data_IF_977964280784
#
_entry.id   IF_977964280784
#
_cell.length_a   1.000
_cell.length_b   1.000
_cell.length_c   1.000
_cell.angle_alpha   90.00
_cell.angle_beta   90.00
_cell.angle_gamma   90.00
#
_symmetry.space_group_name_H-M   'P 1'
#
loop_
_entity.id
_entity.type
_entity.pdbx_description
1 polymer ?
#
# COMPACT_ATOMS: atom_id res chain seq x y z
N UNK A 1 15.02 19.09 -24.23
CA UNK A 1 14.19 19.57 -23.37
C UNK A 1 13.24 18.22 -22.96
N UNK A 2 13.59 17.60 -21.33
CA UNK A 2 12.89 15.80 -21.06
C UNK A 2 10.92 16.57 -20.97
N UNK A 3 10.50 15.86 -22.13
CA UNK A 3 9.20 15.63 -22.23
C UNK A 3 8.43 15.13 -21.06
N UNK A 4 8.41 15.24 -19.41
CA UNK A 4 8.01 14.67 -18.89
C UNK A 4 6.87 16.16 -17.72
N UNK A 5 6.17 15.43 -17.41
CA UNK A 5 5.20 16.48 -16.22
C UNK A 5 5.91 16.07 -14.74
N UNK A 6 5.94 16.90 -14.11
CA UNK A 6 6.74 16.45 -12.35
C UNK A 6 5.00 16.96 -11.45
N UNK A 7 5.76 16.32 -10.49
CA UNK A 7 4.26 16.24 -9.04
C UNK A 7 5.07 16.39 -8.01
N UNK A 8 4.97 17.05 -7.01
CA UNK A 8 5.63 17.05 -5.63
C UNK A 8 5.21 15.79 -4.47
N UNK A 9 5.85 15.31 -4.03
CA UNK A 9 5.68 14.08 -3.09
C UNK A 9 5.46 15.08 -2.07
N UNK A 10 5.31 14.60 -0.69
CA UNK A 10 5.54 14.62 0.77
C UNK A 10 7.06 14.00 0.69
N UNK A 11 7.34 14.86 1.81
CA UNK A 11 8.79 14.51 1.84
C UNK A 11 8.81 13.19 2.67
N UNK A 12 10.27 11.92 2.48
CA UNK A 12 9.90 11.07 2.61
C UNK A 12 11.63 10.45 2.91
N UNK A 13 12.46 10.03 3.62
CA UNK A 13 13.44 9.40 3.87
C UNK A 13 14.00 7.98 2.85
N UNK A 14 12.91 7.10 2.59
CA UNK A 14 12.96 6.17 2.14
C UNK A 14 12.90 5.92 0.16
N UNK A 15 12.02 7.32 -0.56
CA UNK A 15 11.86 7.09 -1.70
C UNK A 15 12.34 8.25 -1.81
N UNK A 16 13.02 8.34 -2.85
CA UNK A 16 14.03 9.57 -4.15
C UNK A 16 12.44 10.13 -5.03
N UNK A 17 12.23 8.88 -5.56
CA UNK A 17 11.33 9.51 -6.55
C UNK A 17 10.70 8.50 -7.22
N UNK A 18 8.84 8.50 -7.81
CA UNK A 18 8.42 7.48 -8.58
C UNK A 18 8.36 8.05 -10.17
N UNK A 19 8.16 7.46 -10.92
CA UNK A 19 8.26 7.64 -12.63
C UNK A 19 7.26 6.58 -12.76
N UNK A 20 6.07 7.64 -14.00
CA UNK A 20 5.13 6.83 -14.51
C UNK A 20 5.75 6.65 -16.40
N UNK A 21 5.89 5.97 -17.01
CA UNK A 21 6.64 5.24 -17.93
C UNK A 21 5.95 4.32 -18.50
N UNK A 22 5.71 4.74 -20.59
CA UNK A 22 5.24 4.12 -21.07
C UNK A 22 6.41 3.67 -22.31
N UNK A 23 6.04 2.57 -23.33
CA UNK A 23 6.36 1.80 -24.36
C UNK A 23 6.11 2.57 -25.59
N UNK A 24 6.30 3.60 -26.49
CA UNK A 24 5.95 4.13 -27.53
C UNK A 24 6.59 3.35 -28.63
N UNK A 25 5.86 2.96 -29.20
CA UNK A 25 6.38 2.18 -30.87
C UNK A 25 7.23 2.86 -31.42
N UNK A 26 7.37 4.57 -31.54
CA UNK A 26 7.46 5.53 -32.39
C UNK A 26 9.16 5.95 -32.13
N UNK A 27 8.90 5.93 -30.52
CA UNK A 27 10.11 6.93 -30.07
C UNK A 27 10.79 6.00 -29.06
N UNK A 28 10.49 4.78 -28.49
CA UNK A 28 10.72 3.82 -27.35
C UNK A 28 10.45 4.30 -25.93
N UNK A 29 11.22 3.65 -24.96
CA UNK A 29 10.39 3.84 -23.52
C UNK A 29 10.42 5.57 -23.18
N UNK A 30 9.11 5.90 -22.99
CA UNK A 30 9.39 7.38 -22.25
C UNK A 30 8.25 7.37 -21.35
N UNK A 31 9.22 8.90 -20.21
CA UNK A 31 8.46 8.74 -18.88
C UNK A 31 7.71 9.79 -19.47
N UNK A 32 5.90 9.44 -18.79
CA UNK A 32 5.44 10.51 -18.62
C UNK A 32 4.92 11.69 -17.46
N UNK A 33 5.18 11.14 -16.28
CA UNK A 33 4.88 11.57 -15.03
C UNK A 33 6.03 11.70 -14.19
N UNK A 34 6.67 12.70 -13.41
CA UNK A 34 7.76 12.43 -12.43
C UNK A 34 7.12 12.34 -11.40
N UNK A 35 6.98 12.02 -10.25
CA UNK A 35 6.65 12.59 -8.89
C UNK A 35 8.13 12.20 -8.00
N UNK A 36 8.30 13.27 -7.14
CA UNK A 36 9.57 14.10 -6.30
C UNK A 36 9.32 15.07 -5.38
N UNK A 37 10.28 14.35 -4.43
CA UNK A 37 10.15 15.64 -3.38
C UNK A 37 11.19 16.71 -3.99
N UNK A 38 10.44 18.16 -3.72
CA UNK A 38 10.85 19.49 -3.98
C UNK A 38 12.49 19.48 -3.85
N UNK A 39 13.43 19.14 -2.86
CA UNK A 39 14.46 19.13 -2.53
C UNK A 39 15.55 18.18 -3.19
N UNK A 40 14.59 17.22 -3.84
CA UNK A 40 15.44 15.77 -4.46
C UNK A 40 15.54 16.05 -5.68
N UNK A 41 15.36 17.10 -6.69
CA UNK A 41 14.92 15.77 -8.34
C UNK A 41 16.03 15.30 -9.02
N UNK A 42 16.00 14.57 -9.58
CA UNK A 42 16.47 13.39 -10.36
C UNK A 42 17.43 13.61 -11.10
N UNK A 43 18.22 13.60 -11.44
CA UNK A 43 19.13 14.57 -13.28
C UNK A 43 18.33 13.39 -14.43
N UNK A 44 17.59 14.36 -15.27
CA UNK A 44 16.95 13.79 -16.29
C UNK A 44 17.06 12.73 -17.43
N UNK A 45 18.69 12.68 -17.02
CA UNK A 45 19.54 11.74 -17.86
C UNK A 45 19.26 10.30 -16.74
N UNK A 46 18.92 10.08 -15.57
CA UNK A 46 18.79 9.18 -14.46
C UNK A 46 17.37 8.42 -15.28
N UNK A 47 16.55 9.90 -15.17
CA UNK A 47 14.92 9.46 -15.80
C UNK A 47 14.94 8.48 -16.92
N UNK A 48 15.85 9.08 -17.97
CA UNK A 48 15.46 8.16 -19.17
C UNK A 48 16.64 7.22 -19.11
N UNK A 49 17.30 6.84 -18.21
CA UNK A 49 17.92 5.49 -17.66
C UNK A 49 17.22 4.60 -17.49
N UNK A 50 16.36 4.68 -16.55
CA UNK A 50 15.61 3.98 -15.88
C UNK A 50 14.49 3.43 -16.62
N UNK A 51 13.70 4.17 -17.15
CA UNK A 51 12.67 4.05 -18.13
C UNK A 51 13.01 3.11 -19.83
N UNK A 52 14.46 3.23 -19.97
CA UNK A 52 15.54 2.32 -20.85
C UNK A 52 15.25 1.26 -20.26
N UNK A 53 16.19 1.05 -19.02
CA UNK A 53 16.60 -0.08 -18.07
C UNK A 53 15.14 -0.91 -18.41
N UNK A 54 14.28 -0.64 -17.38
CA UNK A 54 12.65 -1.43 -17.30
C UNK A 54 11.77 -1.87 -18.22
N UNK A 55 11.55 -0.79 -19.49
CA UNK A 55 10.65 -1.18 -20.37
C UNK A 55 11.57 -1.74 -22.21
N UNK A 56 13.02 -2.06 -22.27
CA UNK A 56 13.77 -2.40 -23.04
C UNK A 56 13.47 -3.94 -23.79
N UNK A 57 13.29 -4.52 -22.42
CA UNK A 57 12.97 -5.78 -22.20
C UNK A 57 11.54 -6.71 -22.44
N UNK A 58 10.98 -5.07 -22.47
CA UNK A 58 9.24 -5.56 -22.65
C UNK A 58 8.59 -5.20 -24.14
N UNK A 59 9.02 -5.15 -24.92
CA UNK A 59 8.75 -5.18 -26.45
C UNK A 59 7.63 -5.90 -27.15
N UNK A 60 8.14 -7.18 -26.70
CA UNK A 60 7.08 -8.25 -27.00
C UNK A 60 6.32 -8.32 -25.93
N UNK A 61 5.83 -7.79 -25.26
CA UNK A 61 5.01 -8.38 -24.15
C UNK A 61 3.57 -8.08 -25.16
N UNK A 62 3.15 -8.81 -24.78
CA UNK A 62 1.42 -8.76 -24.89
C UNK A 62 0.20 -7.96 -24.02
N UNK A 63 0.39 -6.07 -24.49
CA UNK A 63 -0.62 -5.56 -23.71
C UNK A 63 -1.86 -5.74 -23.36
N UNK A 64 -2.59 -6.77 -23.68
CA UNK A 64 -3.71 -7.40 -23.97
C UNK A 64 -4.02 -8.38 -22.35
N UNK A 65 -2.65 -8.77 -22.17
CA UNK A 65 -3.07 -9.63 -20.53
C UNK A 65 -3.06 -8.63 -19.52
N UNK A 66 -3.69 -9.22 -18.91
CA UNK A 66 -4.16 -8.27 -17.20
C UNK A 66 -3.28 -9.09 -16.44
N UNK A 67 -1.93 -8.74 -16.82
CA UNK A 67 -1.05 -9.29 -15.44
C UNK A 67 -0.05 -8.28 -15.47
N UNK A 68 0.20 -7.97 -14.15
CA UNK A 68 0.91 -6.70 -13.36
C UNK A 68 2.15 -7.69 -12.83
N UNK A 69 3.40 -7.53 -13.81
CA UNK A 69 4.75 -7.73 -13.78
C UNK A 69 6.03 -6.92 -12.59
N UNK A 70 6.10 -7.64 -11.17
CA UNK A 70 7.33 -6.93 -10.39
C UNK A 70 8.58 -7.20 -10.92
N UNK A 71 9.41 -6.08 -10.90
CA UNK A 71 10.72 -6.37 -11.63
C UNK A 71 11.29 -5.69 -10.38
N UNK A 72 12.46 -6.04 -9.55
CA UNK A 72 13.70 -5.05 -9.00
C UNK A 72 14.87 -5.31 -9.68
N UNK A 73 15.38 -4.07 -9.16
CA UNK A 73 16.66 -3.57 -10.06
C UNK A 73 17.09 -2.65 -9.22
N UNK A 74 18.34 -3.37 -9.05
CA UNK A 74 19.87 -2.38 -8.07
C UNK A 74 20.39 -1.74 -8.97
N UNK A 75 20.71 -0.47 -8.49
CA UNK A 75 21.52 0.63 -9.52
C UNK A 75 22.57 0.89 -8.63
N UNK A 76 23.76 0.72 -8.57
CA UNK A 76 25.04 0.87 -7.41
C UNK A 76 25.26 2.07 -7.45
N UNK A 77 25.50 2.41 -9.15
CA UNK A 77 25.72 3.87 -9.51
C UNK A 77 25.35 5.32 -9.00
N UNK A 78 23.85 4.65 -8.73
CA UNK A 78 22.92 5.87 -8.20
C UNK A 78 22.64 5.22 -7.06
N UNK A 79 23.45 4.39 -6.18
CA UNK A 79 23.00 4.41 -4.49
C UNK A 79 21.84 4.26 -4.66
N UNK A 80 20.54 3.21 -5.42
CA UNK A 80 19.21 3.18 -5.38
C UNK A 80 18.94 1.97 -5.76
N UNK A 81 17.50 1.62 -5.68
CA UNK A 81 16.75 0.37 -5.58
C UNK A 81 15.79 0.60 -6.06
N UNK A 82 15.37 0.17 -7.87
CA UNK A 82 13.93 0.71 -8.56
C UNK A 82 13.15 -0.37 -8.54
N UNK A 83 12.00 -0.73 -7.71
CA UNK A 83 11.14 -1.35 -7.92
C UNK A 83 10.18 -1.28 -9.14
N UNK A 84 10.04 -1.88 -10.20
CA UNK A 84 9.11 -1.35 -11.12
C UNK A 84 7.45 -2.85 -11.56
N UNK A 85 6.36 -1.85 -11.87
CA UNK A 85 5.40 -2.59 -12.23
C UNK A 85 4.95 -2.16 -13.58
N UNK A 86 4.58 -3.53 -14.48
CA UNK A 86 4.38 -3.46 -15.99
C UNK A 86 3.25 -3.83 -15.97
N UNK A 87 2.43 -3.25 -17.08
CA UNK A 87 0.83 -3.63 -17.07
C UNK A 87 0.67 -3.31 -18.57
N UNK A 88 -0.03 -3.94 -18.85
CA UNK A 88 -0.84 -3.29 -20.28
C UNK A 88 -1.97 -2.49 -20.21
N UNK A 89 -2.37 -1.40 -20.60
CA UNK A 89 -3.87 -0.39 -20.75
C UNK A 89 -3.90 0.03 -21.39
N UNK A 90 -5.21 0.51 -21.70
CA UNK A 90 -5.37 1.36 -23.07
C UNK A 90 -4.93 2.73 -23.42
N UNK A 91 -4.81 3.23 -24.11
CA UNK A 91 -4.06 4.34 -24.48
C UNK A 91 -4.99 4.99 -25.04
N UNK A 92 -5.17 6.57 -24.73
CA UNK A 92 -5.95 7.68 -25.77
C UNK A 92 -5.77 7.41 -26.89
N UNK A 93 -4.51 7.68 -27.17
CA UNK A 93 -4.19 7.85 -28.59
C UNK A 93 -4.52 6.47 -29.68
N UNK A 94 -5.22 6.81 -30.47
CA UNK A 94 -5.95 5.99 -31.70
C UNK A 94 -5.39 4.82 -31.98
N UNK A 95 -3.91 4.23 -30.98
CA UNK A 95 -3.17 3.26 -31.41
C UNK A 95 -3.07 2.24 -30.50
N UNK A 96 -4.08 1.61 -29.55
CA UNK A 96 -5.04 0.40 -28.83
C UNK A 96 -4.28 0.88 -27.70
N UNK A 97 -3.95 -0.69 -27.34
CA UNK A 97 -3.17 -0.89 -26.08
C UNK A 97 -1.64 -0.99 -25.95
N UNK A 98 -1.14 -0.37 -24.94
CA UNK A 98 0.49 -0.05 -24.55
C UNK A 98 0.71 -0.34 -23.11
N UNK A 99 2.27 -0.90 -23.24
CA UNK A 99 2.62 -0.99 -22.13
C UNK A 99 3.31 0.07 -21.39
N UNK A 100 2.83 -0.09 -19.73
CA UNK A 100 2.52 0.94 -19.28
C UNK A 100 4.24 0.30 -17.66
N UNK A 101 4.37 1.26 -16.89
CA UNK A 101 4.92 1.10 -15.84
C UNK A 101 5.16 1.65 -14.99
N UNK A 102 4.97 1.55 -13.46
CA UNK A 102 4.95 2.43 -12.65
C UNK A 102 6.83 1.85 -11.61
N UNK A 103 7.60 3.39 -11.69
CA UNK A 103 8.95 2.58 -11.10
C UNK A 103 8.88 3.10 -9.76
N UNK A 104 9.01 2.53 -8.77
CA UNK A 104 9.57 3.53 -7.41
C UNK A 104 10.90 3.54 -7.40
N UNK A 105 11.88 4.03 -7.04
CA UNK A 105 13.19 4.45 -6.99
C UNK A 105 12.91 4.97 -5.24
N UNK A 106 13.81 4.12 -4.56
CA UNK A 106 14.14 3.79 -3.48
C UNK A 106 15.94 4.01 -3.01
N UNK A 107 16.20 4.22 -1.89
CA UNK A 107 17.42 4.99 -1.44
C UNK A 107 18.51 3.24 -1.18
N UNK A 108 19.39 3.13 -1.82
CA UNK A 108 19.91 1.60 -1.60
C UNK A 108 19.94 1.62 -0.67
N UNK A 109 20.28 1.88 0.83
CA UNK A 109 20.52 1.63 2.07
C UNK A 109 19.35 1.32 2.83
N UNK A 110 18.45 1.63 2.18
CA UNK A 110 17.17 1.37 3.04
C UNK A 110 16.78 0.33 2.48
N UNK A 111 17.12 -0.96 1.21
CA UNK A 111 16.47 -2.01 0.42
C UNK A 111 16.05 -2.87 1.73
N UNK A 112 15.95 -3.29 3.02
CA UNK A 112 15.71 -4.36 3.75
C UNK A 112 14.17 -3.67 4.66
N UNK A 113 13.84 -2.39 4.29
CA UNK A 113 12.90 -1.59 4.86
C UNK A 113 11.46 -1.50 3.62
N UNK A 114 12.20 -1.30 2.24
CA UNK A 114 11.15 -1.22 1.56
C UNK A 114 10.18 -2.84 0.58
N UNK A 115 11.63 -3.69 1.05
CA UNK A 115 11.14 -5.27 1.18
C UNK A 115 9.77 -5.39 1.64
N UNK A 116 9.86 -5.03 2.82
CA UNK A 116 8.86 -5.24 3.83
C UNK A 116 7.80 -4.68 3.34
N UNK A 117 7.80 -3.48 1.98
CA UNK A 117 6.47 -2.64 1.81
C UNK A 117 5.74 -2.40 0.60
N UNK A 118 6.73 -3.79 -0.02
CA UNK A 118 6.55 -4.42 -1.82
C UNK A 118 4.99 -4.56 -2.11
N UNK A 119 4.38 -5.51 -1.11
CA UNK A 119 3.23 -5.73 -0.69
C UNK A 119 2.40 -4.40 -1.28
N UNK A 120 2.40 -3.54 -0.63
CA UNK A 120 2.01 -1.71 -0.47
C UNK A 120 1.59 -1.36 -1.75
N UNK A 121 3.04 -1.26 -2.45
CA UNK A 121 2.85 -1.13 -4.03
C UNK A 121 1.65 -1.54 -4.91
N UNK A 122 1.75 -3.31 -4.59
CA UNK A 122 0.79 -4.40 -5.49
C UNK A 122 -0.77 -3.79 -5.48
N UNK A 123 -1.08 -3.40 -4.23
CA UNK A 123 -2.43 -2.72 -4.04
C UNK A 123 -2.62 -1.52 -5.13
N UNK A 124 -1.82 -0.71 -4.87
CA UNK A 124 -2.00 0.71 -5.63
C UNK A 124 -2.20 -0.04 -7.59
N UNK A 125 -1.75 -0.94 -7.93
CA UNK A 125 -1.65 -1.30 -9.19
C UNK A 125 -2.78 -2.34 -9.36
N UNK A 126 -3.28 -2.82 -8.33
CA UNK A 126 -4.94 -3.48 -9.02
C UNK A 126 -5.70 -3.15 -8.93
N UNK A 127 -5.85 -1.25 -8.80
CA UNK A 127 -7.18 -0.79 -8.71
C UNK A 127 -7.25 -0.93 -10.24
N UNK A 128 -8.66 -1.79 -10.36
CA UNK A 128 -8.85 -1.75 -12.07
C UNK A 128 -9.51 -1.07 -12.35
N UNK A 129 -9.74 0.23 -12.22
CA UNK A 129 -9.48 1.51 -13.02
C UNK A 129 -8.20 1.92 -13.66
N UNK A 130 -7.28 1.73 -12.85
CA UNK A 130 -5.76 2.02 -13.83
C UNK A 130 -5.78 1.16 -14.91
N UNK A 131 -5.80 0.13 -14.88
CA UNK A 131 -5.95 -1.02 -15.84
C UNK A 131 -6.75 -0.64 -17.30
N UNK A 132 -8.09 -0.54 -16.51
CA UNK A 132 -8.90 -0.01 -17.92
C UNK A 132 -8.22 1.22 -18.48
N UNK A 133 -8.28 2.44 -17.50
CA UNK A 133 -7.92 4.04 -17.99
C UNK A 133 -6.99 4.46 -17.48
N UNK A 134 -6.02 4.77 -18.71
CA UNK A 134 -4.41 5.36 -18.27
C UNK A 134 -5.19 6.72 -19.13
N UNK A 135 -6.17 7.76 -18.57
CA UNK A 135 -6.17 9.01 -18.87
C UNK A 135 -5.40 10.14 -17.96
N UNK A 136 -5.63 11.28 -18.38
CA UNK A 136 -5.42 12.68 -17.64
C UNK A 136 -6.27 12.22 -16.53
N UNK A 137 -7.36 12.00 -15.94
CA UNK A 137 -8.38 12.46 -15.45
C UNK A 137 -7.10 11.32 -13.96
N UNK A 138 -7.06 10.00 -14.98
CA UNK A 138 -6.41 8.83 -14.18
C UNK A 138 -4.88 9.08 -13.50
N UNK A 139 -4.47 10.16 -14.01
CA UNK A 139 -3.00 11.00 -13.34
C UNK A 139 -3.29 11.79 -12.71
N UNK A 140 -4.31 12.48 -12.31
CA UNK A 140 -5.09 13.25 -10.76
C UNK A 140 -5.25 12.10 -10.17
N UNK A 141 -5.96 11.19 -10.29
CA UNK A 141 -5.96 9.71 -9.39
C UNK A 141 -5.11 9.27 -8.75
N UNK A 142 -3.67 9.04 -9.74
CA UNK A 142 -2.40 8.94 -9.28
C UNK A 142 -1.58 9.67 -8.26
N UNK A 143 -1.97 11.26 -8.83
CA UNK A 143 -1.37 11.79 -7.79
C UNK A 143 -1.41 11.94 -6.25
N UNK A 144 -3.04 11.91 -6.33
CA UNK A 144 -3.50 11.52 -4.52
C UNK A 144 -3.49 10.26 -4.07
N UNK A 145 -3.34 9.15 -4.64
CA UNK A 145 -2.88 7.80 -4.30
C UNK A 145 -1.56 7.84 -3.84
N UNK A 146 -0.43 8.56 -4.72
CA UNK A 146 0.97 9.31 -4.81
C UNK A 146 1.27 9.13 -3.46
N UNK A 147 0.33 10.41 -3.45
CA UNK A 147 0.71 11.33 -2.00
C UNK A 147 0.08 10.46 -1.00
N UNK A 148 -1.12 9.79 -0.91
CA UNK A 148 -1.41 8.64 0.42
C UNK A 148 -0.49 7.51 0.70
N UNK A 149 0.46 7.21 -0.59
CA UNK A 149 1.13 6.26 -0.17
C UNK A 149 2.20 6.88 0.78
N UNK A 150 2.78 7.97 0.67
CA UNK A 150 4.03 8.18 1.13
C UNK A 150 3.64 9.17 2.38
N UNK A 151 2.26 9.25 2.58
CA UNK A 151 2.03 9.52 3.92
C UNK A 151 1.72 8.53 4.73
N UNK A 152 1.09 7.32 4.48
CA UNK A 152 1.46 5.66 5.21
C UNK A 152 2.59 5.60 5.35
N UNK A 153 3.53 5.83 4.27
CA UNK A 153 5.11 5.20 4.69
C UNK A 153 5.39 6.30 5.56
N UNK A 154 5.56 6.85 6.02
CA UNK A 154 5.71 8.43 6.63
C UNK A 154 5.45 8.09 7.87
N UNK A 155 4.20 7.37 8.21
CA UNK A 155 3.46 7.59 8.96
C UNK A 155 3.85 6.03 9.91
N UNK A 156 4.19 5.00 9.07
CA UNK A 156 4.59 3.30 9.34
C UNK A 156 6.06 3.71 9.62
N UNK A 157 7.02 4.78 9.34
CA UNK A 157 8.22 5.20 9.44
C UNK A 157 8.17 5.48 10.91
N UNK A 158 7.54 6.92 10.97
CA UNK A 158 7.29 7.40 12.54
C UNK A 158 6.73 6.36 13.52
N UNK A 159 6.21 5.43 13.61
CA UNK A 159 5.25 4.25 14.41
C UNK A 159 6.28 3.43 14.49
N UNK A 160 7.46 3.17 13.61
CA UNK A 160 8.25 2.00 13.62
C UNK A 160 8.20 1.46 15.06
N UNK A 161 7.81 -0.06 15.71
CA UNK A 161 7.90 -0.86 16.45
C UNK A 161 9.81 -0.53 16.87
N UNK A 162 9.75 -0.58 18.26
CA UNK A 162 11.48 -0.53 18.72
C UNK A 162 11.50 -2.41 18.80
N UNK A 163 12.58 -2.54 17.70
CA UNK A 163 13.24 -4.13 17.91
C UNK A 163 14.77 -3.79 18.47
N UNK A 164 15.19 -4.72 18.96
CA UNK A 164 14.31 -5.80 19.55
C UNK A 164 13.38 -5.05 20.64
N UNK A 165 11.88 -5.72 20.68
CA UNK A 165 10.93 -5.80 21.37
C UNK A 165 11.66 -6.73 23.02
N UNK A 166 11.50 -5.89 23.75
CA UNK A 166 12.30 -6.59 25.46
C UNK A 166 10.50 -7.05 25.85
N UNK A 167 10.98 -7.93 26.97
CA UNK A 167 9.72 -8.58 27.71
C UNK A 167 9.05 -7.44 28.14
N UNK A 168 9.95 -6.22 28.72
CA UNK A 168 9.80 -5.34 29.10
C UNK A 168 8.52 -4.13 29.03
N UNK A 169 8.47 -4.37 27.54
CA UNK A 169 7.65 -3.68 26.93
C UNK A 169 6.51 -4.57 26.28
N UNK A 170 5.95 -5.71 27.20
CA UNK A 170 5.02 -6.34 26.73
C UNK A 170 4.01 -6.57 28.21
N UNK A 171 2.56 -7.37 28.14
CA UNK A 171 2.18 -7.32 29.27
C UNK A 171 2.45 -9.03 30.07
N UNK A 172 3.82 -9.22 29.54
CA UNK A 172 3.80 -10.56 29.91
C UNK A 172 5.24 -10.43 30.69
N UNK A 173 5.33 -9.38 31.49
CA UNK A 173 6.02 -8.36 32.62
C UNK A 173 5.22 -9.33 34.09
N UNK A 174 5.72 -9.61 34.82
CA UNK A 174 5.47 -9.83 36.20
C UNK A 174 4.06 -8.98 36.74
N UNK A 175 2.94 -9.30 37.11
CA UNK A 175 1.83 -8.58 37.59
C UNK A 175 1.28 -7.71 36.80
N UNK A 176 1.19 -7.33 35.28
CA UNK A 176 0.91 -6.94 34.66
C UNK A 176 -0.47 -7.12 33.61
N UNK A 177 -0.37 -8.68 33.88
CA UNK A 177 -1.52 -9.63 33.10
C UNK A 177 -2.79 -9.41 33.98
N UNK A 178 -3.68 -9.07 33.70
CA UNK A 178 -5.12 -8.74 34.50
C UNK A 178 -6.01 -9.91 34.31
N UNK A 179 -6.22 -10.73 32.76
CA UNK A 179 -7.11 -11.35 32.63
C UNK A 179 -6.13 -12.44 31.56
N UNK A 180 -6.19 -13.56 32.36
CA UNK A 180 -4.99 -14.43 31.40
C UNK A 180 -6.43 -15.15 30.14
N UNK A 181 -7.63 -15.30 30.44
CA UNK A 181 -8.83 -15.64 29.42
C UNK A 181 -8.87 -15.33 28.33
N UNK A 182 -8.72 -13.38 28.26
CA UNK A 182 -8.79 -12.92 27.60
C UNK A 182 -7.40 -12.78 26.84
N UNK A 183 -6.73 -12.25 26.90
CA UNK A 183 -4.98 -12.82 26.52
C UNK A 183 -4.89 -14.20 26.03
N UNK A 184 -5.52 -15.37 26.14
CA UNK A 184 -5.56 -16.22 25.76
C UNK A 184 -6.47 -16.57 24.34
N UNK A 185 -7.38 -16.12 24.64
CA UNK A 185 -8.52 -15.64 23.27
C UNK A 185 -7.62 -14.80 22.57
N UNK A 186 -6.87 -13.74 22.41
CA UNK A 186 -6.14 -12.87 21.75
C UNK A 186 -5.04 -13.73 21.13
N UNK A 187 -4.22 -14.30 21.71
CA UNK A 187 -3.40 -14.67 21.45
C UNK A 187 -3.66 -16.05 20.61
N UNK A 188 -4.11 -16.93 20.60
CA UNK A 188 -5.27 -17.71 19.39
C UNK A 188 -5.62 -17.63 18.66
N UNK A 189 -6.23 -16.34 18.61
CA UNK A 189 -7.34 -15.56 17.47
C UNK A 189 -5.72 -14.92 16.52
N UNK A 190 -4.85 -14.46 17.59
CA UNK A 190 -3.53 -13.58 16.60
C UNK A 190 -2.70 -15.26 15.49
N UNK A 191 -2.99 -16.21 16.18
CA UNK A 191 -2.71 -16.99 15.38
C UNK A 191 -3.34 -17.51 14.13
N UNK A 192 -4.24 -18.13 14.24
CA UNK A 192 -5.64 -18.38 13.71
C UNK A 192 -5.46 -17.20 12.65
N UNK A 193 -5.50 -15.90 12.99
CA UNK A 193 -5.37 -15.06 11.63
C UNK A 193 -3.86 -14.80 11.11
N UNK A 194 -3.03 -15.42 11.31
CA UNK A 194 -1.62 -15.56 10.77
C UNK A 194 -1.06 -14.32 10.87
N UNK A 195 -0.88 -13.71 12.53
CA UNK A 195 -0.31 -12.85 13.13
C UNK A 195 -1.25 -11.27 12.77
N UNK A 196 -1.74 -11.63 11.78
CA UNK A 196 -3.05 -10.13 11.41
C UNK A 196 -3.58 -9.72 12.63
N UNK A 197 -3.25 -8.75 13.18
CA UNK A 197 -4.41 -8.04 14.31
C UNK A 197 -4.81 -6.92 14.28
N UNK A 198 -5.50 -6.29 14.55
CA UNK A 198 -6.08 -4.65 14.72
C UNK A 198 -6.38 -4.36 16.09
N UNK A 199 -5.72 -3.81 17.09
CA UNK A 199 -6.04 -3.61 18.24
C UNK A 199 -6.44 -2.18 18.62
N UNK A 200 -7.84 -2.15 18.87
CA UNK A 200 -8.19 -0.86 19.09
C UNK A 200 -8.62 -0.57 20.52
N UNK A 201 -7.90 0.75 20.91
CA UNK A 201 -7.84 1.07 22.35
C UNK A 201 -8.73 2.53 22.48
N UNK A 202 -9.15 2.75 23.41
CA UNK A 202 -9.94 4.19 24.03
C UNK A 202 -8.33 4.69 24.56
N UNK A 203 -7.46 5.61 23.96
CA UNK A 203 -6.89 6.35 25.32
C UNK A 203 -7.26 7.71 24.67
N UNK A 204 -8.01 8.47 25.46
CA UNK A 204 -8.85 9.91 25.15
C UNK A 204 -9.61 9.84 23.86
N UNK A 205 -10.26 8.78 23.44
CA UNK A 205 -11.47 9.23 22.91
C UNK A 205 -12.19 10.15 23.13
N UNK A 206 -12.20 11.44 22.67
CA UNK A 206 -13.07 12.18 23.05
C UNK A 206 -14.95 10.97 22.20
N UNK A 207 -15.58 11.35 23.73
CA UNK A 207 -16.51 9.65 23.60
C UNK A 207 -17.23 9.52 22.24
N UNK A 208 -16.66 8.60 21.55
CA UNK A 208 -17.36 7.85 20.73
C UNK A 208 -18.62 7.65 21.57
N UNK A 209 -19.85 8.45 21.83
CA UNK A 209 -20.82 8.38 22.54
C UNK A 209 -21.75 7.14 21.95
N UNK A 210 -22.09 6.14 23.08
CA UNK A 210 -23.04 5.19 22.44
C UNK A 210 -24.26 5.47 21.53
N UNK A 211 -24.37 6.91 21.29
CA UNK A 211 -24.81 7.49 19.98
C UNK A 211 -24.17 7.57 18.60
N UNK A 212 -23.06 7.09 19.05
CA UNK A 212 -21.88 7.48 17.58
C UNK A 212 -21.47 5.67 17.60
N UNK A 213 -21.92 4.52 17.98
CA UNK A 213 -21.89 3.01 18.45
C UNK A 213 -23.21 2.68 17.69
N UNK A 214 -24.29 3.83 17.77
CA UNK A 214 -25.78 3.61 17.40
C UNK A 214 -26.50 4.11 16.46
N UNK A 215 -25.01 5.10 16.18
CA UNK A 215 -26.21 5.86 15.35
C UNK A 215 -25.58 5.13 13.60
N UNK A 216 -25.85 4.13 13.34
CA UNK A 216 -25.19 3.13 12.07
C UNK A 216 -24.57 2.13 12.11
N UNK A 217 -24.57 0.87 12.11
CA UNK A 217 -23.74 -0.35 11.66
C UNK A 217 -22.44 0.13 10.75
N UNK A 218 -22.21 1.09 10.43
CA UNK A 218 -21.44 1.57 9.42
C UNK A 218 -19.76 1.46 10.20
N UNK A 219 -19.19 1.79 11.00
CA UNK A 219 -18.25 1.50 11.41
C UNK A 219 -17.38 0.38 11.40
N UNK A 220 -18.00 -0.52 12.08
CA UNK A 220 -17.20 -2.18 12.04
C UNK A 220 -18.00 -2.56 10.83
N UNK A 221 -18.48 -2.23 10.61
CA UNK A 221 -18.87 -3.28 8.76
C UNK A 221 -17.80 -2.43 7.44
N UNK A 222 -17.48 -0.72 7.46
CA UNK A 222 -16.55 -0.40 6.56
C UNK A 222 -15.03 -0.80 7.38
N UNK A 223 -14.97 -1.49 8.40
CA UNK A 223 -13.60 -2.03 8.52
C UNK A 223 -13.53 -3.68 8.20
N UNK A 224 -15.07 -4.37 8.67
CA UNK A 224 -14.89 -5.50 8.14
C UNK A 224 -14.72 -5.95 6.76
N UNK A 225 -15.38 -4.72 5.57
CA UNK A 225 -15.07 -4.86 4.37
C UNK A 225 -14.21 -4.36 3.90
N UNK A 226 -13.53 -3.28 4.41
CA UNK A 226 -12.26 -2.98 4.27
C UNK A 226 -10.99 -4.40 4.32
N UNK A 227 -11.22 -5.10 5.82
CA UNK A 227 -10.66 -6.31 5.99
C UNK A 227 -10.66 -7.59 4.89
N UNK A 228 -11.90 -7.83 4.29
CA UNK A 228 -12.26 -8.65 3.42
C UNK A 228 -11.25 -8.36 1.90
N UNK A 229 -10.93 -7.07 1.64
CA UNK A 229 -10.26 -6.80 0.52
C UNK A 229 -8.73 -7.23 0.78
N UNK A 230 -8.07 -7.30 2.50
CA UNK A 230 -6.94 -8.09 2.79
C UNK A 230 -6.90 -9.33 2.49
N UNK A 231 -4.74 -10.14 1.97
CA UNK A 231 -5.18 -11.13 1.58
C UNK A 231 -5.03 -12.09 2.78
N UNK A 232 -5.38 -12.03 4.13
CA UNK A 232 -5.37 -13.25 5.26
C UNK A 232 -6.43 -12.24 5.96
N UNK A 233 -7.08 -13.39 6.66
CA UNK A 233 -7.99 -12.98 8.27
C UNK A 233 -7.48 -12.25 8.87
N UNK A 234 -8.15 -11.39 9.40
CA UNK A 234 -7.96 -10.17 10.74
C UNK A 234 -8.78 -10.37 11.72
N UNK A 235 -7.59 -10.31 13.02
CA UNK A 235 -8.09 -10.28 14.53
C UNK A 235 -7.60 -8.91 14.42
N UNK A 236 -9.11 -8.52 15.21
CA UNK A 236 -10.03 -6.86 15.92
C UNK A 236 -10.15 -7.36 17.33
N UNK A 237 -9.09 -6.67 18.36
CA UNK A 237 -9.16 -6.52 19.62
C UNK A 237 -9.58 -5.04 20.26
N UNK A 238 -10.58 -5.34 20.90
CA UNK A 238 -11.24 -4.15 21.23
C UNK A 238 -11.31 -4.14 22.55
N UNK A 239 -9.90 -3.23 23.10
CA UNK A 239 -9.45 -3.37 24.44
C UNK A 239 -10.41 -2.40 25.53
N UNK A 240 -11.36 -1.60 24.76
CA UNK A 240 -12.45 -1.11 25.43
C UNK A 240 -13.71 -2.00 25.98
N UNK A 241 -13.70 -2.78 25.36
CA UNK A 241 -14.84 -3.61 25.76
C UNK A 241 -14.29 -5.56 26.10
N UNK A 242 -12.94 -5.21 26.13
CA UNK A 242 -12.44 -6.98 26.19
C UNK A 242 -12.49 -7.81 25.26
N UNK A 243 -13.03 -7.46 24.12
CA UNK A 243 -13.32 -8.53 23.17
C UNK A 243 -12.48 -8.45 22.21
N UNK A 244 -12.52 -9.86 21.46
CA UNK A 244 -12.19 -9.98 20.01
C UNK A 244 -12.84 -10.59 19.15
N UNK A 245 -12.71 -9.96 18.18
CA UNK A 245 -13.77 -10.58 17.06
C UNK A 245 -12.98 -10.93 15.66
N UNK A 246 -12.82 -12.31 15.42
CA UNK A 246 -12.32 -12.73 13.84
C UNK A 246 -13.27 -12.47 12.86
N UNK A 247 -12.15 -12.13 11.93
CA UNK A 247 -13.30 -12.05 10.25
C UNK A 247 -13.28 -14.44 10.21
N UNK A 248 -13.62 -13.93 9.02
CA UNK A 248 -13.85 -15.46 8.70
C UNK A 248 -12.86 -16.44 8.64
N UNK A 249 -13.00 -17.58 8.71
CA UNK A 249 -11.26 -18.77 7.83
C UNK A 249 -11.01 -18.38 6.63
N UNK A 250 -9.85 -18.57 7.30
CA UNK A 250 -9.10 -18.20 5.71
C UNK A 250 -9.75 -19.09 4.30
N UNK A 251 -10.46 -19.97 4.17
CA UNK A 251 -11.05 -20.43 2.84
C UNK A 251 -12.52 -19.42 2.40
N UNK A 252 -12.99 -18.96 3.57
CA UNK A 252 -14.03 -17.90 3.06
C UNK A 252 -13.52 -16.47 3.38
N UNK A 253 -13.01 -16.69 4.04
CA UNK A 253 -12.10 -14.94 3.68
C UNK A 253 -11.50 -14.91 1.81
N UNK A 254 -11.01 -15.77 1.44
CA UNK A 254 -10.43 -16.10 -0.07
C UNK A 254 -11.57 -15.78 -0.73
N UNK A 255 -12.65 -16.38 -0.35
CA UNK A 255 -14.21 -16.74 -1.57
C UNK A 255 -14.46 -15.40 -1.55
N UNK A 256 -14.65 -14.82 -0.16
CA UNK A 256 -15.50 -13.70 -0.05
C UNK A 256 -14.59 -12.36 -0.85
N UNK A 257 -13.53 -12.28 -0.63
CA UNK A 257 -12.25 -11.76 -1.01
C UNK A 257 -12.22 -11.65 -2.39
N UNK A 258 -12.29 -12.76 -3.57
CA UNK A 258 -12.56 -12.56 -4.73
C UNK A 258 -13.95 -12.05 -5.67
N UNK A 259 -14.93 -12.49 -4.37
CA UNK A 259 -16.48 -11.91 -4.47
C UNK A 259 -16.47 -10.15 -4.31
N UNK A 260 -15.66 -9.79 -3.32
CA UNK A 260 -15.78 -8.19 -2.88
C UNK A 260 -14.60 -7.70 -4.04
N UNK A 261 -13.67 -7.50 -4.14
CA UNK A 261 -12.59 -7.24 -4.91
C UNK A 261 -13.11 -6.99 -6.51
N UNK A 262 -14.33 -7.93 -6.95
CA UNK A 262 -14.99 -7.63 -8.01
C UNK A 262 -15.83 -6.74 -8.11
N UNK A 263 -16.25 -6.26 -6.63
CA UNK A 263 -17.37 -4.78 -6.51
C UNK A 263 -17.11 -3.57 -6.11
N UNK A 264 -15.85 -3.94 -5.24
CA UNK A 264 -15.62 -2.77 -3.69
C UNK A 264 -14.23 -1.84 -4.19
N UNK A 265 -13.65 -1.84 -5.10
CA UNK A 265 -12.05 -1.00 -5.01
C UNK A 265 -12.24 0.40 -5.06
N UNK A 266 -13.16 0.90 -5.42
CA UNK A 266 -13.96 2.36 -5.66
C UNK A 266 -14.17 3.10 -4.80
N UNK A 267 -14.63 2.57 -3.57
CA UNK A 267 -15.04 3.52 -2.37
C UNK A 267 -13.94 3.87 -1.20
N UNK A 268 -12.72 3.35 -0.97
CA UNK A 268 -11.97 3.24 0.15
C UNK A 268 -11.25 4.39 -0.17
N UNK A 269 -10.89 4.26 -1.60
CA UNK A 269 -10.38 6.06 -1.79
C UNK A 269 -10.95 7.07 -2.12
N UNK A 270 -12.26 7.19 -2.23
CA UNK A 270 -12.47 8.49 -2.33
C UNK A 270 -13.49 8.91 -0.86
N UNK A 271 -13.74 7.64 0.20
CA UNK A 271 -13.98 8.49 1.29
C UNK A 271 -13.19 9.26 1.85
N UNK A 272 -11.82 9.93 1.79
CA UNK A 272 -11.73 10.21 2.48
C UNK A 272 -11.01 9.93 3.86
N UNK A 273 -10.88 8.16 4.52
CA UNK A 273 -11.24 8.14 5.82
C UNK A 273 -9.45 8.12 6.02
N UNK A 274 -9.20 9.35 6.11
CA UNK A 274 -7.51 9.28 6.86
C UNK A 274 -7.72 9.95 7.86
N UNK A 275 -8.47 10.02 8.72
CA UNK A 275 -8.86 10.61 9.86
C UNK A 275 -9.05 10.01 11.23
N UNK A 276 -9.43 8.55 11.31
CA UNK A 276 -9.61 6.91 12.02
C UNK A 276 -8.41 7.06 12.51
N UNK A 277 -8.41 7.63 13.65
CA UNK A 277 -6.96 7.71 14.94
C UNK A 277 -6.85 6.16 14.92
N UNK A 278 -6.99 5.24 14.26
CA UNK A 278 -6.46 3.97 14.58
C UNK A 278 -4.89 3.88 15.07
N UNK A 279 -4.74 3.75 15.92
CA UNK A 279 -3.44 3.19 16.56
C UNK A 279 -3.22 1.86 15.77
N UNK A 280 -2.69 1.70 14.55
CA UNK A 280 -3.09 0.35 13.36
C UNK A 280 -1.38 0.10 14.29
N UNK A 281 -1.64 -0.78 15.20
CA UNK A 281 -0.27 -1.77 15.71
C UNK A 281 -0.98 -3.20 14.53
N UNK A 282 -0.12 -2.74 14.01
CA UNK A 282 -0.54 -4.53 12.95
C UNK A 282 1.05 -5.07 14.05
N UNK A 283 0.79 -5.37 14.13
CA UNK A 283 2.00 -7.22 15.01
C UNK A 283 2.14 -7.63 14.04
N UNK A 284 3.08 -7.63 13.15
CA UNK A 284 3.80 -8.90 12.17
C UNK A 284 4.32 -9.65 13.42
N UNK A 285 4.02 -10.27 14.27
CA UNK A 285 4.80 -11.73 14.47
C UNK A 285 5.55 -12.17 13.26
N UNK A 286 6.98 -12.10 13.02
CA UNK A 286 7.45 -12.81 12.03
C UNK A 286 8.48 -14.27 12.34
#
# INVERSE_FOLDING_TARGET
>A
MARYTTAELPRNNLLRYVTFSVWDNTVGPLTKRLWVESTCTPEPDEVKLLARLVLKTEVTRDPSLPLIDCNVYTLPTLSACAVSYLFGAVSRSKHGKAVYCITFVYILSQRPVYLQWSIAHYKILLHKDFEARCTTSSLGYLNSMMTHFVKLINRLESTKLRFPLTAEDTIFVDGKAKDHSFLLEVISSMVLSFGRVVVVGSMKAKALTDKDILAGDTGYENLLTLFTTYEYPVTIVDLSKYKVYRTSTYTMHQMHRNLVIDRYYCEIFNTGATDISVRLVIVFLW
#
